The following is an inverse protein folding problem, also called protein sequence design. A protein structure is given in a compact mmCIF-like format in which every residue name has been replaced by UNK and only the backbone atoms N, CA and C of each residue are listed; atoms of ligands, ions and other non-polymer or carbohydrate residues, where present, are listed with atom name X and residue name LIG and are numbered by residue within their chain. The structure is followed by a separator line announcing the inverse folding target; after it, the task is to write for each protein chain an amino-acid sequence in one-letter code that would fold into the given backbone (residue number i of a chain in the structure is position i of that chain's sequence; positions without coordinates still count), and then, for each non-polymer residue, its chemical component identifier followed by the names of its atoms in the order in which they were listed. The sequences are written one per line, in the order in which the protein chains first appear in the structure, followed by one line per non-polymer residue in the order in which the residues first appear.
data_IF_069570903339
#
_entry.id   IF_069570903339
#
_cell.length_a   1.000
_cell.length_b   1.000
_cell.length_c   1.000
_cell.angle_alpha   90.00
_cell.angle_beta   90.00
_cell.angle_gamma   90.00
#
_symmetry.space_group_name_H-M   'P 1'
#
loop_
_entity.id
_entity.type
_entity.pdbx_description
1 polymer ?
#
# COMPACT_ATOMS: atom_id res chain seq x y z
N UNK A 1 1.91 19.40 4.79
CA UNK A 1 2.04 18.53 5.64
C UNK A 1 3.91 18.22 6.14
N UNK A 2 4.66 17.59 6.87
CA UNK A 2 6.07 17.90 7.56
C UNK A 2 6.88 16.96 6.11
N UNK A 3 7.88 17.08 5.97
CA UNK A 3 8.67 16.32 5.07
C UNK A 3 8.60 14.76 5.48
N UNK A 4 9.07 14.04 4.36
CA UNK A 4 9.37 12.55 4.91
C UNK A 4 10.41 12.65 5.70
N UNK A 5 10.42 11.62 6.41
CA UNK A 5 11.30 11.63 7.71
C UNK A 5 11.36 10.15 7.47
N UNK A 6 12.53 9.54 6.76
CA UNK A 6 13.18 8.11 6.69
C UNK A 6 13.21 7.62 7.97
N UNK A 7 13.19 8.36 9.05
CA UNK A 7 13.66 7.77 10.24
C UNK A 7 12.15 7.60 11.07
N UNK A 8 11.07 7.94 10.75
CA UNK A 8 9.75 7.93 11.01
C UNK A 8 9.03 7.32 10.42
N UNK A 9 8.54 6.25 9.98
CA UNK A 9 7.70 5.68 9.15
C UNK A 9 6.06 4.42 9.65
N UNK A 10 5.37 4.57 9.34
CA UNK A 10 4.18 3.70 9.66
C UNK A 10 4.39 2.90 8.36
N UNK A 11 4.59 1.52 8.42
CA UNK A 11 4.40 0.91 6.91
C UNK A 11 3.26 -0.17 7.30
N UNK A 12 2.37 -0.06 6.31
CA UNK A 12 0.82 -0.38 5.91
C UNK A 12 0.52 -1.19 5.31
N UNK A 13 0.39 -2.52 4.64
CA UNK A 13 -0.36 -3.60 3.96
C UNK A 13 -1.63 -4.19 4.36
N UNK A 14 -2.19 -4.42 3.45
CA UNK A 14 -3.32 -5.65 3.71
C UNK A 14 -3.78 -7.02 2.49
N UNK A 15 -3.81 -7.91 3.31
CA UNK A 15 -4.50 -9.06 2.74
C UNK A 15 -5.95 -9.33 2.35
N UNK A 16 -6.46 -9.26 1.55
CA UNK A 16 -8.18 -9.01 1.16
C UNK A 16 -8.32 -9.92 0.14
N UNK A 17 -9.90 -10.36 0.47
CA UNK A 17 -10.82 -11.46 -0.23
C UNK A 17 -10.61 -11.54 -1.59
N UNK A 18 -9.98 -10.19 -2.37
CA UNK A 18 -10.49 -10.12 -3.62
C UNK A 18 -9.05 -8.82 -4.35
N UNK A 19 -9.54 -8.22 -5.60
CA UNK A 19 -8.61 -7.20 -6.24
C UNK A 19 -9.48 -6.10 -6.26
N UNK A 20 -10.98 -5.98 -5.98
CA UNK A 20 -11.70 -4.88 -6.05
C UNK A 20 -11.67 -4.01 -4.85
N UNK A 21 -11.06 -3.20 -4.64
CA UNK A 21 -11.08 -2.47 -3.20
C UNK A 21 -12.16 -1.88 -2.91
N UNK A 22 -13.45 -2.17 -3.83
CA UNK A 22 -15.08 -1.52 -3.32
C UNK A 22 -15.63 -2.55 -2.69
N UNK A 23 -15.53 -3.88 -2.97
CA UNK A 23 -15.94 -5.05 -2.68
C UNK A 23 -15.32 -6.21 -1.63
N UNK A 24 -14.05 -6.28 -1.77
CA UNK A 24 -13.04 -7.07 -1.18
C UNK A 24 -13.18 -6.79 0.60
N UNK A 25 -12.56 -7.75 1.47
CA UNK A 25 -12.60 -7.87 2.76
C UNK A 25 -11.35 -7.84 3.10
N UNK A 26 -10.72 -7.47 4.42
CA UNK A 26 -9.87 -7.01 4.90
C UNK A 26 -9.72 -9.16 5.83
N UNK A 27 -8.72 -9.68 4.90
CA UNK A 27 -8.15 -10.61 5.38
C UNK A 27 -7.14 -10.65 6.78
N UNK A 28 -5.87 -10.21 6.59
CA UNK A 28 -5.10 -9.77 7.44
C UNK A 28 -4.88 -8.22 7.17
N UNK A 29 -4.36 -7.42 8.34
CA UNK A 29 -3.89 -5.99 8.60
C UNK A 29 -2.72 -5.77 9.50
N UNK A 30 -1.42 -5.40 8.50
CA UNK A 30 -0.06 -5.39 9.64
C UNK A 30 -0.21 -3.66 9.24
N UNK A 31 0.48 -2.82 9.87
CA UNK A 31 1.17 -2.10 10.62
C UNK A 31 2.52 -2.15 11.26
N UNK A 32 3.52 -1.83 10.95
CA UNK A 32 5.22 -1.54 11.14
C UNK A 32 5.47 0.02 11.21
N UNK A 33 5.27 0.62 13.13
CA UNK A 33 6.14 1.60 12.95
C UNK A 33 7.64 1.61 13.39
N UNK A 34 7.81 2.28 12.36
CA UNK A 34 9.35 2.09 12.58
C UNK A 34 10.29 3.39 13.27
N UNK A 35 11.29 3.87 13.68
CA UNK A 35 11.75 4.89 14.54
C UNK A 35 13.10 4.84 14.27
N UNK A 36 13.84 5.54 14.21
CA UNK A 36 15.51 5.49 14.14
C UNK A 36 16.05 5.12 15.30
N UNK A 37 16.44 3.90 15.45
CA UNK A 37 17.77 3.37 16.30
C UNK A 37 16.31 3.14 17.39
N UNK A 38 15.60 2.46 17.46
CA UNK A 38 14.21 1.84 17.68
C UNK A 38 13.58 0.80 17.23
N UNK A 39 13.62 -0.66 18.19
CA UNK A 39 13.26 -2.21 17.45
C UNK A 39 11.60 -1.35 16.85
N UNK A 40 11.28 -1.99 15.54
CA UNK A 40 10.01 -1.87 14.71
C UNK A 40 9.23 -2.68 15.68
N UNK A 41 8.26 -1.34 15.98
CA UNK A 41 6.38 -1.90 17.06
C UNK A 41 5.42 -2.70 15.87
N UNK A 42 5.30 -3.94 15.63
CA UNK A 42 4.49 -4.62 14.88
C UNK A 42 3.03 -4.70 15.52
N UNK A 43 2.01 -4.44 14.39
CA UNK A 43 0.39 -4.49 14.90
C UNK A 43 0.13 -6.11 13.78
N UNK A 44 -0.02 -6.81 13.98
CA UNK A 44 -0.30 -8.16 12.63
C UNK A 44 -1.71 -8.63 13.29
N UNK A 45 -2.81 -8.19 12.30
CA UNK A 45 -3.99 -8.81 12.94
C UNK A 45 -4.69 -10.02 11.59
N UNK A 46 -5.13 -10.61 11.86
CA UNK A 46 -6.22 -11.69 10.92
C UNK A 46 -7.22 -11.44 11.42
N UNK A 47 -8.33 -11.15 10.64
CA UNK A 47 -9.58 -11.35 10.45
C UNK A 47 -10.48 -11.90 9.82
N UNK A 48 -11.80 -12.17 10.33
CA UNK A 48 -12.90 -13.50 10.27
C UNK A 48 -13.42 -12.28 8.68
N UNK A 49 -13.02 -12.81 7.62
CA UNK A 49 -14.04 -11.72 6.70
C UNK A 49 -15.79 -11.62 6.73
N UNK A 50 -16.25 -13.00 6.81
CA UNK A 50 -17.72 -13.16 7.62
C UNK A 50 -17.94 -13.56 5.75
N UNK A 51 -17.03 -13.40 4.79
CA UNK A 51 -17.23 -14.02 3.61
C UNK A 51 -16.31 -15.25 3.51
N UNK A 52 -16.27 -16.12 2.39
CA UNK A 52 -15.43 -17.02 2.05
C UNK A 52 -14.39 -16.19 1.30
N UNK A 53 -13.37 -16.67 1.87
CA UNK A 53 -12.16 -16.35 0.87
C UNK A 53 -11.70 -17.08 -0.31
N UNK A 54 -11.86 -16.87 -1.53
CA UNK A 54 -11.97 -17.17 -3.03
C UNK A 54 -10.36 -17.98 -3.23
N UNK A 55 -10.27 -18.75 -3.72
CA UNK A 55 -8.85 -19.72 -3.55
C UNK A 55 -7.87 -19.48 -4.18
N UNK A 56 -8.22 -17.98 -5.04
CA UNK A 56 -7.49 -17.39 -5.76
C UNK A 56 -6.11 -16.34 -4.65
N UNK A 57 -6.93 -16.00 -3.62
CA UNK A 57 -6.71 -14.73 -2.84
C UNK A 57 -5.56 -15.42 -1.74
N UNK A 58 -6.29 -17.12 -1.53
CA UNK A 58 -5.86 -18.18 -0.12
C UNK A 58 -4.36 -18.40 -1.18
N UNK A 59 -4.72 -19.02 -2.46
CA UNK A 59 -3.31 -18.94 -3.08
C UNK A 59 -2.05 -17.97 -3.34
N UNK A 60 -2.40 -16.52 -2.84
CA UNK A 60 -1.79 -15.88 -2.83
C UNK A 60 -0.81 -15.72 -1.78
N UNK A 61 -1.77 -15.41 -0.53
CA UNK A 61 -1.54 -15.06 0.94
C UNK A 61 -1.71 -16.40 1.80
N UNK A 62 -2.17 -17.16 1.03
CA UNK A 62 -1.49 -18.59 1.86
C UNK A 62 -3.22 -19.02 3.54
N UNK A 63 -4.17 -17.86 3.40
CA UNK A 63 -4.90 -18.02 4.84
C UNK A 63 -6.30 -18.42 3.76
N UNK A 64 -6.93 -19.16 4.60
CA UNK A 64 -7.92 -20.40 4.53
C UNK A 64 -8.86 -19.85 4.79
N UNK A 65 -10.13 -19.92 4.48
CA UNK A 65 -11.23 -19.31 4.93
C UNK A 65 -11.72 -20.00 6.63
N UNK A 66 -11.08 -21.45 6.88
CA UNK A 66 -11.43 -22.54 8.08
C UNK A 66 -10.48 -21.67 8.87
N UNK A 67 -8.92 -21.04 8.66
CA UNK A 67 -8.35 -20.73 9.53
C UNK A 67 -9.13 -18.88 9.80
N UNK A 68 -9.41 -18.35 8.53
CA UNK A 68 -9.41 -17.03 9.18
C UNK A 68 -10.79 -16.83 9.97
N UNK A 69 -12.06 -17.40 9.96
CA UNK A 69 -13.01 -18.28 11.00
C UNK A 69 -12.37 -18.91 12.34
N UNK A 70 -11.59 -19.89 12.37
CA UNK A 70 -10.96 -20.15 13.13
C UNK A 70 -10.16 -19.31 14.55
N UNK A 71 -9.20 -18.41 13.52
CA UNK A 71 -7.98 -17.81 14.06
C UNK A 71 -8.38 -16.35 14.36
N UNK A 72 -9.58 -15.55 13.56
CA UNK A 72 -9.23 -14.48 13.17
C UNK A 72 -10.50 -13.67 14.36
N UNK A 73 -10.29 -12.61 14.21
CA UNK A 73 -11.13 -11.19 15.01
C UNK A 73 -12.02 -10.75 14.64
N UNK A 74 -13.11 -10.43 15.00
CA UNK A 74 -14.51 -9.44 14.20
C UNK A 74 -13.77 -8.82 13.38
N UNK A 75 -14.37 -8.64 11.96
CA UNK A 75 -13.91 -7.79 10.97
C UNK A 75 -13.66 -6.63 11.24
N UNK A 76 -14.74 -5.80 11.98
CA UNK A 76 -15.22 -4.22 12.22
C UNK A 76 -14.10 -4.00 13.20
N UNK A 77 -13.79 -5.12 14.01
CA UNK A 77 -12.62 -4.33 15.03
C UNK A 77 -11.36 -4.28 14.35
N UNK A 78 -11.07 -5.27 13.53
CA UNK A 78 -9.97 -5.09 12.54
C UNK A 78 -9.93 -3.90 11.98
N UNK A 79 -10.76 -3.60 11.19
CA UNK A 79 -11.15 -2.28 10.47
C UNK A 79 -10.79 -0.93 11.05
N UNK A 80 -11.68 -0.87 12.44
CA UNK A 80 -11.37 0.26 13.40
C UNK A 80 -9.83 0.04 13.98
N UNK A 81 -9.36 -0.94 14.04
CA UNK A 81 -8.39 -0.78 14.71
C UNK A 81 -6.84 -0.32 14.06
N UNK A 82 -7.01 -0.88 13.01
CA UNK A 82 -6.32 -0.35 11.50
C UNK A 82 -6.54 1.28 11.17
N UNK A 83 -8.12 1.86 11.46
CA UNK A 83 -7.96 2.88 10.85
C UNK A 83 -7.06 3.77 12.23
N UNK A 84 -7.79 3.16 13.25
CA UNK A 84 -7.32 3.76 14.12
C UNK A 84 -5.80 4.13 14.95
N UNK A 85 -4.99 3.19 14.47
CA UNK A 85 -3.61 2.89 14.33
C UNK A 85 -2.46 3.69 13.01
N UNK A 86 -3.35 3.95 12.07
CA UNK A 86 -3.43 5.25 11.30
C UNK A 86 -3.28 6.60 11.41
N UNK A 87 -4.17 6.69 12.10
CA UNK A 87 -4.97 7.88 12.97
C UNK A 87 -3.64 8.68 13.83
N UNK A 88 -3.58 7.37 14.87
CA UNK A 88 -2.54 7.57 15.40
C UNK A 88 -1.01 8.23 15.07
N UNK A 89 -0.39 7.40 14.09
CA UNK A 89 0.63 7.16 12.99
C UNK A 89 0.67 8.68 12.77
N UNK A 90 -0.39 8.86 12.02
CA UNK A 90 0.12 10.39 11.29
C UNK A 90 -0.31 11.43 13.00
N UNK A 91 -0.92 11.15 13.17
CA UNK A 91 -1.00 12.44 14.45
C UNK A 91 0.78 12.39 15.49
N UNK A 92 0.82 11.13 15.65
CA UNK A 92 2.44 11.28 16.41
C UNK A 92 3.63 11.74 14.91
N UNK A 93 3.42 12.03 13.95
CA UNK A 93 3.81 12.57 13.05
C UNK A 93 4.63 11.64 11.58
N UNK A 94 3.94 9.95 11.82
CA UNK A 94 4.69 9.23 11.17
C UNK A 94 4.50 9.08 9.69
N UNK A 95 5.29 9.26 8.22
CA UNK A 95 4.82 9.05 7.23
C UNK A 95 4.14 7.90 7.08
N UNK A 96 2.73 7.76 6.26
CA UNK A 96 2.48 5.75 6.19
C UNK A 96 3.12 5.54 4.96
N UNK A 97 3.68 4.39 4.78
CA UNK A 97 4.38 3.55 3.36
C UNK A 97 3.64 2.56 2.96
N UNK A 98 2.77 2.75 2.06
CA UNK A 98 1.95 1.74 1.57
C UNK A 98 2.34 1.51 0.06
N UNK A 99 2.71 0.28 -0.70
CA UNK A 99 3.39 -0.24 -1.64
C UNK A 99 1.97 -0.39 -2.59
N UNK A 100 1.88 0.65 -3.42
CA UNK A 100 0.29 0.83 -4.19
C UNK A 100 -0.50 1.26 -3.34
N UNK A 101 -0.31 2.14 -2.44
CA UNK A 101 -1.26 2.96 -1.39
C UNK A 101 -2.71 3.26 -1.62
N UNK A 102 -3.25 3.47 -3.14
CA UNK A 102 -4.07 3.18 -3.95
C UNK A 102 -4.85 2.28 -3.54
N UNK A 103 -4.61 1.10 -3.45
CA UNK A 103 -5.40 0.09 -3.24
C UNK A 103 -6.24 -0.25 -1.70
N UNK A 104 -4.82 -0.02 -0.63
CA UNK A 104 -5.43 -0.51 0.63
C UNK A 104 -6.10 0.51 1.19
N UNK A 105 -5.75 2.20 1.00
CA UNK A 105 -6.25 3.16 1.48
C UNK A 105 -8.33 3.00 0.89
N UNK A 106 -8.17 2.82 -0.30
CA UNK A 106 -9.53 2.61 -1.27
C UNK A 106 -10.52 1.90 -0.21
N UNK A 107 -9.62 0.44 -0.11
CA UNK A 107 -10.39 -0.95 0.78
C UNK A 107 -11.05 -0.38 2.43
N UNK A 108 -9.79 0.75 2.88
CA UNK A 108 -10.61 1.31 4.15
C UNK A 108 -11.61 2.35 3.90
N UNK A 109 -11.66 3.20 3.10
CA UNK A 109 -12.37 3.95 2.67
C UNK A 109 -14.14 3.59 2.25
N UNK A 110 -13.97 2.43 1.33
CA UNK A 110 -15.27 1.13 1.08
C UNK A 110 -15.85 0.86 2.01
N UNK A 111 -15.12 0.16 3.09
CA UNK A 111 -15.68 -0.11 4.32
C UNK A 111 -16.24 0.95 5.11
N UNK A 112 -15.47 1.70 5.22
CA UNK A 112 -15.84 3.08 6.40
C UNK A 112 -15.98 4.19 5.54
N UNK A 113 -17.00 4.50 5.06
CA UNK A 113 -16.92 5.80 4.16
C UNK A 113 -16.26 7.30 5.16
N UNK A 114 -16.47 7.47 6.33
CA UNK A 114 -15.56 8.51 7.11
C UNK A 114 -14.57 8.63 6.97
N UNK A 115 -13.42 7.10 6.54
CA UNK A 115 -12.16 7.74 6.56
C UNK A 115 -11.28 8.35 5.46
N UNK A 116 -10.44 9.28 6.34
CA UNK A 116 -9.84 10.35 5.44
C UNK A 116 -8.32 9.77 5.18
N UNK A 117 -7.29 10.14 4.42
CA UNK A 117 -6.06 10.68 4.53
C UNK A 117 -5.56 12.12 5.34
N UNK A 118 -5.28 11.52 6.65
CA UNK A 118 -5.25 12.50 7.84
C UNK A 118 -3.39 12.88 7.87
N UNK A 119 -2.60 12.87 7.20
CA UNK A 119 -1.20 12.71 7.14
C UNK A 119 -0.25 12.20 5.84
N UNK A 120 0.65 12.26 5.77
CA UNK A 120 1.67 12.23 4.62
C UNK A 120 2.00 10.35 4.12
N UNK A 121 1.53 9.93 2.88
CA UNK A 121 1.48 8.49 2.50
C UNK A 121 2.72 9.06 1.36
N UNK A 122 3.58 7.78 1.49
CA UNK A 122 4.40 7.44 0.53
C UNK A 122 4.62 6.25 0.17
N UNK A 123 4.43 6.58 -1.57
CA UNK A 123 4.03 5.32 -2.07
C UNK A 123 4.87 4.71 -3.50
N UNK A 124 6.09 3.52 -2.74
CA UNK A 124 6.99 3.30 -3.17
C UNK A 124 6.94 2.88 -4.87
N UNK A 125 5.29 2.42 -5.23
CA UNK A 125 5.08 1.61 -6.36
C UNK A 125 4.97 3.01 -7.52
N UNK A 126 4.71 3.73 -6.92
CA UNK A 126 4.21 5.22 -7.65
C UNK A 126 5.26 6.07 -7.62
N UNK A 127 6.97 5.91 -6.80
CA UNK A 127 7.68 6.31 -7.02
C UNK A 127 8.74 6.02 -7.92
N UNK A 128 8.73 4.62 -7.39
CA UNK A 128 9.56 3.32 -8.65
C UNK A 128 8.93 3.89 -10.11
N UNK A 129 7.74 3.92 -10.47
CA UNK A 129 7.09 4.40 -11.47
C UNK A 129 8.19 5.99 -12.37
N UNK A 130 8.21 6.59 -11.09
CA UNK A 130 8.35 8.22 -11.36
C UNK A 130 10.27 8.19 -11.56
N UNK A 131 10.62 7.57 -10.57
CA UNK A 131 12.05 7.72 -10.97
C UNK A 131 12.87 6.45 -12.31
N UNK A 132 11.89 5.70 -12.02
CA UNK A 132 12.37 3.92 -13.17
C UNK A 132 11.63 4.21 -14.49
N UNK A 133 11.10 5.56 -15.21
CA UNK A 133 10.17 5.45 -15.83
C UNK A 133 10.72 4.60 -17.34
N UNK A 134 11.99 4.31 -17.81
CA UNK A 134 12.48 3.57 -19.05
C UNK A 134 11.95 1.61 -18.48
N UNK A 135 11.28 1.30 -17.38
CA UNK A 135 11.40 0.16 -17.25
C UNK A 135 9.73 -0.78 -17.97
N UNK A 136 10.34 -1.75 -18.66
CA UNK A 136 9.03 -2.89 -19.55
C UNK A 136 9.20 -4.31 -19.03
N UNK A 137 7.88 -4.46 -18.92
CA UNK A 137 7.81 -5.79 -18.63
C UNK A 137 6.58 -6.19 -17.77
N UNK A 138 6.04 -7.06 -17.80
CA UNK A 138 4.58 -7.36 -17.05
C UNK A 138 5.39 -7.85 -15.90
N UNK A 139 4.75 -7.54 -14.61
CA UNK A 139 5.25 -7.57 -13.45
C UNK A 139 6.51 -7.39 -12.70
N UNK A 140 7.29 -6.01 -13.73
CA UNK A 140 8.25 -5.52 -13.50
C UNK A 140 8.23 -5.13 -12.31
N UNK A 141 6.93 -4.57 -11.89
CA UNK A 141 6.31 -3.45 -10.57
C UNK A 141 6.03 -3.86 -9.42
N UNK A 142 5.90 -5.51 -9.92
CA UNK A 142 5.76 -6.02 -8.41
C UNK A 142 6.68 -6.07 -7.21
N UNK A 143 5.95 -6.01 -6.23
CA UNK A 143 6.83 -5.70 -5.10
C UNK A 143 8.13 -6.64 -4.96
N UNK A 144 8.38 -7.71 -5.27
CA UNK A 144 9.43 -8.48 -5.07
C UNK A 144 10.80 -8.31 -6.38
N UNK A 145 10.02 -8.25 -7.68
CA UNK A 145 11.11 -7.58 -8.31
C UNK A 145 11.49 -5.92 -7.87
N UNK A 146 11.02 -5.17 -7.86
CA UNK A 146 10.91 -4.07 -7.12
C UNK A 146 11.82 -4.22 -5.99
N UNK A 147 11.96 -4.80 -5.02
CA UNK A 147 12.74 -5.70 -3.86
C UNK A 147 14.15 -5.74 -4.16
N UNK A 148 13.69 -6.59 -5.07
CA UNK A 148 15.51 -7.13 -6.01
C UNK A 148 16.17 -5.97 -6.80
N UNK A 149 15.76 -5.08 -7.40
CA UNK A 149 16.01 -3.84 -8.49
C UNK A 149 16.34 -3.20 -7.40
N UNK A 150 16.30 -2.39 -6.06
CA UNK A 150 16.82 -1.44 -4.82
C UNK A 150 17.45 -2.63 -3.99
N UNK A 151 17.97 -4.16 -4.33
CA UNK A 151 19.00 -4.56 -3.25
C UNK A 151 17.97 -4.74 -1.75
N UNK A 152 16.56 -4.58 -1.61
CA UNK A 152 16.12 -4.57 -0.37
C UNK A 152 15.52 -6.13 -0.27
N UNK A 153 15.29 -6.47 0.97
CA UNK A 153 15.12 -7.85 1.31
C UNK A 153 13.99 -8.25 1.81
N UNK A 154 13.45 -8.88 0.72
CA UNK A 154 11.41 -9.60 1.02
C UNK A 154 12.09 -11.29 1.24
N UNK A 155 11.61 -11.13 2.67
CA UNK A 155 11.77 -12.62 3.07
C UNK A 155 10.33 -13.45 2.79
N UNK A 156 9.18 -13.33 3.15
CA UNK A 156 8.06 -13.74 3.11
C UNK A 156 6.93 -13.15 2.14
N UNK A 157 6.81 -13.12 0.91
CA UNK A 157 6.05 -12.61 -0.15
C UNK A 157 4.64 -12.99 0.16
N UNK A 158 3.95 -11.90 0.25
CA UNK A 158 2.06 -12.34 0.52
C UNK A 158 2.20 -12.51 2.15
N UNK A 159 3.16 -12.27 2.92
CA UNK A 159 2.87 -12.13 4.04
C UNK A 159 2.91 -10.53 4.93
N UNK A 160 1.48 -10.00 4.64
CA UNK A 160 1.09 -8.32 5.20
C UNK A 160 2.36 -7.85 5.75
N UNK A 161 2.77 -8.34 7.10
CA UNK A 161 4.05 -7.87 8.00
C UNK A 161 5.24 -7.61 7.06
N UNK A 162 5.55 -8.49 6.42
CA UNK A 162 6.80 -9.00 5.80
C UNK A 162 6.95 -7.89 4.03
N UNK A 163 5.70 -7.47 3.56
CA UNK A 163 5.08 -6.89 2.53
C UNK A 163 5.53 -5.42 3.08
N UNK A 164 4.89 -4.94 3.91
CA UNK A 164 4.53 -3.79 4.67
C UNK A 164 6.24 -3.19 4.74
N UNK A 165 7.23 -4.09 5.68
CA UNK A 165 8.35 -3.71 5.69
C UNK A 165 9.00 -3.29 4.57
N UNK A 166 9.38 -4.53 3.66
CA UNK A 166 9.47 -4.42 2.07
C UNK A 166 9.31 -2.67 1.44
N UNK A 167 7.90 -2.52 1.88
CA UNK A 167 7.46 -1.48 1.34
C UNK A 167 8.50 0.23 2.53
N UNK A 168 8.72 -0.31 3.74
CA UNK A 168 8.94 0.71 4.02
C UNK A 168 10.47 0.85 3.45
N UNK A 169 11.55 -0.52 3.66
CA UNK A 169 12.66 -0.74 3.31
C UNK A 169 13.04 0.40 1.50
N UNK A 170 11.65 -0.12 0.63
CA UNK A 170 11.95 0.68 -0.69
C UNK A 170 11.56 2.10 -0.40
N UNK A 171 11.06 2.76 0.49
CA UNK A 171 10.59 4.28 0.47
C UNK A 171 12.35 4.87 1.08
N UNK A 172 13.02 4.03 2.14
CA UNK A 172 14.08 4.43 2.54
C UNK A 172 15.78 4.42 1.52
N UNK A 173 14.84 3.66 0.45
CA UNK A 173 16.32 3.25 -0.36
C UNK A 173 16.29 4.23 -1.65
N UNK A 174 15.05 4.50 -2.01
CA UNK A 174 14.66 5.33 -2.75
C UNK A 174 15.04 6.21 -2.31
N UNK A 175 14.42 7.30 -1.01
CA UNK A 175 15.04 8.47 -0.77
C UNK A 175 16.74 8.66 -1.04
N UNK A 176 17.06 7.26 -0.24
CA UNK A 176 18.80 7.51 -0.26
C UNK A 176 19.24 7.54 -1.98
N UNK A 177 18.98 7.19 -2.56
CA UNK A 177 18.81 7.05 -4.05
C UNK A 177 18.50 8.55 -4.61
N UNK A 178 16.93 8.97 -4.57
CA UNK A 178 16.51 10.25 -4.87
C UNK A 178 16.40 11.18 -3.73
N UNK A 179 17.54 11.96 -3.45
CA UNK A 179 17.53 13.06 -1.88
C UNK A 179 16.38 13.80 -2.14
N UNK A 180 15.74 14.15 -3.46
CA UNK A 180 14.77 14.71 -3.70
C UNK A 180 12.99 14.38 -3.05
N UNK A 181 13.41 13.40 -2.74
CA UNK A 181 12.23 12.88 -2.20
C UNK A 181 11.80 13.49 -0.40
N UNK A 182 13.42 13.38 -0.42
CA UNK A 182 13.01 14.01 1.63
C UNK A 182 13.26 15.39 1.74
N UNK A 183 13.33 16.07 0.77
CA UNK A 183 13.79 17.55 0.24
C UNK A 183 12.94 18.67 0.04
N UNK A 184 11.73 17.98 -0.89
CA UNK A 184 10.20 18.01 -0.65
C UNK A 184 9.69 18.51 0.05
N UNK A 185 8.76 19.56 0.44
CA UNK A 185 7.58 19.53 1.66
C UNK A 185 6.42 18.38 0.99
N UNK A 186 6.08 17.53 2.46
CA UNK A 186 5.14 16.75 2.51
C UNK A 186 3.72 16.71 1.22
N UNK A 187 3.18 17.99 0.95
CA UNK A 187 2.56 17.98 0.21
C UNK A 187 2.63 18.34 -1.21
N UNK A 188 3.74 18.59 -1.67
CA UNK A 188 4.60 18.37 -2.86
C UNK A 188 5.01 16.87 -3.41
N UNK A 189 5.11 16.13 -2.20
CA UNK A 189 5.95 15.10 -2.75
C UNK A 189 4.81 13.61 -2.70
N UNK A 190 3.16 14.52 -1.93
CA UNK A 190 1.73 13.72 -2.46
C UNK A 190 1.03 14.29 -3.88
N UNK A 191 1.74 15.47 -4.32
CA UNK A 191 1.18 16.11 -5.50
C UNK A 191 2.12 15.34 -6.26
N UNK A 192 3.80 15.36 -6.13
CA UNK A 192 4.31 14.31 -7.03
C UNK A 192 3.81 13.12 -7.72
N UNK A 193 3.35 12.19 -6.63
CA UNK A 193 2.56 10.93 -6.94
C UNK A 193 1.21 10.80 -7.30
N UNK A 194 0.73 11.58 -6.83
CA UNK A 194 -0.98 12.19 -7.52
C UNK A 194 -0.80 12.50 -9.13
N UNK A 195 0.43 13.08 -9.70
CA UNK A 195 0.42 13.38 -11.00
C UNK A 195 0.88 12.43 -12.07
N UNK A 196 1.75 11.35 -10.95
CA UNK A 196 2.43 10.19 -11.89
C UNK A 196 1.28 9.21 -11.91
N UNK A 197 0.72 9.23 -10.98
CA UNK A 197 -0.59 8.05 -10.84
C UNK A 197 -1.27 8.51 -11.69
N UNK A 198 -2.06 9.96 -12.27
CA UNK A 198 -2.67 10.43 -12.91
C UNK A 198 -1.67 9.97 -14.65
N UNK A 199 -0.90 10.72 -14.80
CA UNK A 199 -0.04 9.99 -16.15
C UNK A 199 0.01 8.62 -16.47
N UNK A 200 -0.04 7.78 -15.55
CA UNK A 200 0.12 6.48 -15.82
C UNK A 200 -1.31 5.75 -16.39
N UNK A 201 -2.37 6.39 -15.32
CA UNK A 201 -3.95 6.05 -16.00
C UNK A 201 -3.87 6.83 -17.46
N UNK A 202 -3.47 7.88 -17.50
CA UNK A 202 -3.64 8.55 -18.92
C UNK A 202 -2.76 7.63 -20.13
N UNK A 203 -2.12 7.18 -19.87
CA UNK A 203 -1.35 6.42 -20.39
C UNK A 203 -1.72 5.25 -20.67
N UNK A 204 -2.37 4.63 -19.87
CA UNK A 204 -2.78 2.63 -19.52
C UNK A 204 -4.02 2.93 -20.67
N UNK A 205 -4.93 4.14 -20.50
CA UNK A 205 -6.09 4.41 -20.75
C UNK A 205 -6.11 4.44 -22.05
N UNK A 206 -5.39 5.09 -22.74
CA UNK A 206 -4.59 5.64 -24.29
C UNK A 206 -4.39 4.24 -24.61
N UNK A 207 -3.43 3.23 -24.50
CA UNK A 207 -3.20 1.91 -24.81
C UNK A 207 -4.31 1.46 -24.98
N UNK A 208 -5.02 0.73 -23.73
CA UNK A 208 -6.42 0.16 -24.43
C UNK A 208 -7.53 0.86 -25.63
N UNK A 209 -7.69 1.83 -25.45
CA UNK A 209 -8.63 2.32 -26.41
C UNK A 209 -7.50 1.65 -27.96
N UNK A 210 -6.13 2.25 -28.12
CA UNK A 210 -5.16 1.96 -29.28
C UNK A 210 -5.36 0.19 -29.58
N UNK A 211 -6.04 -0.44 -28.52
CA UNK A 211 -5.63 -1.71 -28.69
C UNK A 211 -7.55 -2.57 -28.55
N UNK A 212 -8.48 -0.99 -28.99
CA UNK A 212 -9.76 -1.51 -28.76
C UNK A 212 -10.65 -2.15 -27.82
N UNK A 213 -9.98 -2.18 -26.40
CA UNK A 213 -10.45 -2.41 -25.29
C UNK A 213 -11.04 -1.00 -24.53
N UNK A 214 -11.91 -1.56 -23.45
CA UNK A 214 -12.42 -1.00 -22.88
C UNK A 214 -11.51 -0.11 -21.64
N UNK A 215 -11.66 1.01 -21.76
CA UNK A 215 -10.84 1.67 -20.73
C UNK A 215 -11.70 3.13 -19.19
N UNK A 216 -12.97 2.37 -19.24
CA UNK A 216 -13.88 3.07 -18.35
C UNK A 216 -12.97 2.63 -16.70
N UNK A 217 -13.23 1.59 -16.45
CA UNK A 217 -12.07 1.19 -15.35
C UNK A 217 -11.18 2.02 -14.79
N UNK A 218 -10.23 2.53 -15.50
CA UNK A 218 -8.75 2.90 -15.26
C UNK A 218 -9.13 4.05 -14.56
N UNK A 219 -8.68 4.09 -13.66
CA UNK A 219 -8.77 4.77 -12.26
C UNK A 219 -7.31 5.51 -11.79
N UNK A 220 -6.85 7.11 -12.42
CA UNK A 220 -5.89 7.53 -11.61
C UNK A 220 -5.64 8.24 -10.38
N UNK A 221 -6.96 8.59 -9.84
CA UNK A 221 -6.56 9.05 -8.46
C UNK A 221 -6.32 8.06 -7.50
N UNK A 222 -5.04 8.94 -6.75
CA UNK A 222 -4.32 8.83 -5.61
C UNK A 222 -4.25 10.31 -4.34
N UNK A 223 -4.29 9.48 -3.08
CA UNK A 223 -3.60 8.22 -2.97
C UNK A 223 -5.08 6.93 -2.31
N UNK A 224 -6.31 7.70 -2.59
CA UNK A 224 -7.33 7.02 -2.64
C UNK A 224 -8.37 6.62 -3.80
N UNK A 225 -8.73 5.91 -4.10
CA UNK A 225 -9.57 6.01 -5.44
C UNK A 225 -10.78 6.88 -5.44
N UNK A 226 -11.67 7.42 -6.30
CA UNK A 226 -12.96 8.06 -5.99
C UNK A 226 -14.20 7.06 -6.65
#
# INVERSE_FOLDING_TARGET
MSRFDVGKMVAFDLETTGTDPRTCRIVTSALVRLTAGQEPRKLAMLADPGVEIPEAATRIHGITTERARAEGEPHERVLRRTIDALRAAWADGYAAVIYNAAYDLSVLRALEPGFTVDGLVVDPYVLDKRFTPKLRGSGQRKLGPTCERYGVRLDAAHDATEDALAAARLAWMMAKRHPEITEMDGDALMELQAVQAWEDAASLAEYFRSRGRDASDVDGTWPMRG
#
